data_IF_328729100751
#
_entry.id   IF_328729100751
#
_cell.length_a   1.000
_cell.length_b   1.000
_cell.length_c   1.000
_cell.angle_alpha   90.00
_cell.angle_beta   90.00
_cell.angle_gamma   90.00
#
_symmetry.space_group_name_H-M   'P 1'
#
loop_
_entity.id
_entity.type
_entity.pdbx_description
1 polymer ?
#
# COMPACT_ATOMS: atom_id res chain seq x y z
N UNK A 1 -11.56 18.32 11.17
CA UNK A 1 -10.69 17.84 10.29
C UNK A 1 -11.23 17.13 8.99
N UNK A 2 -10.49 17.51 8.00
CA UNK A 2 -11.11 16.85 6.44
C UNK A 2 -10.33 15.65 6.52
N UNK A 3 -11.04 14.54 6.73
CA UNK A 3 -10.23 13.00 6.01
C UNK A 3 -10.44 12.75 4.18
N UNK A 4 -9.36 12.68 3.68
CA UNK A 4 -9.45 13.13 2.67
C UNK A 4 -8.77 11.02 2.32
N UNK A 5 -10.22 10.39 1.68
CA UNK A 5 -10.36 9.15 1.73
C UNK A 5 -10.38 8.99 0.33
N UNK A 6 -9.46 8.56 -0.39
CA UNK A 6 -8.60 7.71 -1.96
C UNK A 6 -9.76 6.99 -1.96
N UNK A 7 -10.05 6.87 -3.46
CA UNK A 7 -10.55 5.83 -3.74
C UNK A 7 -9.55 4.48 -4.17
N UNK A 8 -8.15 4.55 -3.86
CA UNK A 8 -7.40 3.77 -3.64
C UNK A 8 -7.57 2.45 -2.23
N UNK A 9 -8.62 3.15 -1.92
CA UNK A 9 -8.97 1.91 -0.30
C UNK A 9 -9.79 1.05 -0.44
N UNK A 10 -10.65 1.01 -1.39
CA UNK A 10 -12.30 -0.20 -1.39
C UNK A 10 -11.87 -0.79 -2.88
N UNK A 11 -11.69 -2.02 -2.36
CA UNK A 11 -12.36 -3.18 -3.77
C UNK A 11 -13.23 -3.10 -4.44
N UNK A 12 -14.13 -2.20 -4.42
CA UNK A 12 -15.49 -2.25 -5.03
C UNK A 12 -16.20 -1.52 -4.34
N UNK A 13 -17.63 -1.69 -4.91
CA UNK A 13 -18.84 -0.93 -4.54
C UNK A 13 -19.23 -1.48 -3.36
N UNK A 14 -19.44 -2.68 -2.67
CA UNK A 14 -20.19 -3.41 -1.55
C UNK A 14 -18.86 -3.71 -0.58
N UNK A 15 -17.39 -3.20 -0.59
CA UNK A 15 -16.64 -2.72 0.12
C UNK A 15 -17.24 -1.09 0.97
N UNK A 16 -17.41 -0.17 -0.62
CA UNK A 16 -17.87 0.73 0.34
C UNK A 16 -18.73 1.28 1.04
N UNK A 17 -19.96 0.34 0.60
CA UNK A 17 -20.88 -0.05 1.21
C UNK A 17 -21.13 -0.60 2.80
N UNK A 18 -19.99 -1.49 3.15
CA UNK A 18 -19.45 -2.23 3.99
C UNK A 18 -19.16 -1.40 5.21
N UNK A 19 -18.26 -0.15 4.43
CA UNK A 19 -17.51 0.69 4.88
C UNK A 19 -18.86 2.15 5.93
N UNK A 20 -19.33 2.46 4.68
CA UNK A 20 -20.73 3.42 4.92
C UNK A 20 -21.77 2.67 6.15
N UNK A 21 -22.03 1.53 6.12
CA UNK A 21 -22.89 1.24 7.34
C UNK A 21 -22.35 1.17 8.08
N UNK A 22 -20.99 0.82 8.21
CA UNK A 22 -20.30 0.90 9.52
C UNK A 22 -19.91 2.19 9.97
N UNK A 23 -20.04 3.31 9.38
CA UNK A 23 -19.90 4.29 9.96
C UNK A 23 -20.82 5.25 10.00
N UNK A 24 -21.91 4.46 9.09
CA UNK A 24 -23.68 4.78 10.10
C UNK A 24 -23.95 4.43 11.91
N UNK A 25 -23.42 3.44 11.53
CA UNK A 25 -23.67 2.45 12.96
C UNK A 25 -24.99 1.36 12.61
N UNK A 26 -24.88 0.77 11.43
CA UNK A 26 -26.49 0.61 11.32
C UNK A 26 -25.80 -0.49 10.72
N UNK A 27 -27.28 -2.03 11.30
CA UNK A 27 -27.19 -2.91 10.89
C UNK A 27 -27.20 -3.78 9.95
N UNK A 28 -26.34 -4.58 9.26
CA UNK A 28 -26.31 -4.76 7.54
C UNK A 28 -27.53 -5.53 7.67
N UNK A 29 -28.39 -6.33 8.74
CA UNK A 29 -29.24 -6.68 8.71
C UNK A 29 -30.73 -5.92 8.40
N UNK A 30 -30.29 -5.02 8.68
CA UNK A 30 -31.92 -3.99 9.03
C UNK A 30 -31.53 -2.60 8.40
N UNK A 31 -30.97 -2.36 7.01
CA UNK A 31 -30.32 -1.48 6.20
C UNK A 31 -31.58 -0.24 5.81
N UNK A 32 -31.18 0.78 6.19
CA UNK A 32 -32.20 2.22 5.68
C UNK A 32 -31.87 2.04 4.39
N UNK A 33 -32.09 1.85 3.43
CA UNK A 33 -31.83 1.81 1.91
C UNK A 33 -31.97 3.74 1.85
N UNK A 34 -32.75 4.58 2.11
CA UNK A 34 -32.73 5.78 1.63
C UNK A 34 -31.63 6.60 2.12
N UNK A 35 -31.03 6.25 3.67
CA UNK A 35 -30.19 7.02 4.02
C UNK A 35 -28.64 6.72 3.60
N UNK A 36 -28.61 5.06 3.40
CA UNK A 36 -27.35 4.58 2.61
C UNK A 36 -27.25 4.96 1.49
N UNK A 37 -28.06 4.80 0.31
CA UNK A 37 -27.87 5.66 -1.17
C UNK A 37 -27.30 6.99 -1.04
N UNK A 38 -28.30 7.78 0.19
CA UNK A 38 -27.32 9.22 0.13
C UNK A 38 -25.85 9.34 0.04
N UNK A 39 -25.40 8.66 1.52
CA UNK A 39 -24.50 8.56 1.70
C UNK A 39 -23.25 8.08 0.79
N UNK A 40 -23.80 7.09 0.01
CA UNK A 40 -23.49 6.77 -1.17
C UNK A 40 -23.13 6.95 -2.14
N UNK A 41 -24.01 7.95 -2.71
CA UNK A 41 -24.17 9.38 -4.25
C UNK A 41 -23.43 10.16 -3.35
N UNK A 42 -23.53 10.69 -2.13
CA UNK A 42 -22.50 11.83 -1.85
C UNK A 42 -20.89 11.80 -2.04
N UNK A 43 -20.66 10.25 -1.10
CA UNK A 43 -19.51 10.28 -1.64
C UNK A 43 -18.92 9.65 -2.79
N UNK A 44 -19.57 9.34 -3.76
CA UNK A 44 -19.41 9.46 -5.29
C UNK A 44 -19.12 10.75 -6.23
N UNK A 45 -19.57 11.57 -5.59
CA UNK A 45 -20.00 12.82 -6.19
C UNK A 45 -18.75 13.94 -5.57
N UNK A 46 -18.36 13.26 -4.37
CA UNK A 46 -16.75 14.07 -4.06
C UNK A 46 -15.55 13.44 -4.21
N UNK A 47 -15.50 12.06 -5.01
CA UNK A 47 -14.47 11.83 -5.49
C UNK A 47 -14.37 12.16 -6.60
N UNK A 48 -15.76 12.66 -7.97
CA UNK A 48 -15.46 13.01 -9.20
C UNK A 48 -14.86 14.25 -8.92
N UNK A 49 -15.46 15.23 -8.01
CA UNK A 49 -15.21 16.41 -7.96
C UNK A 49 -13.39 16.14 -7.94
N UNK A 50 -12.78 15.37 -7.34
CA UNK A 50 -11.06 15.45 -6.97
C UNK A 50 -10.36 14.62 -8.15
N UNK A 51 -11.36 14.67 -8.96
CA UNK A 51 -11.10 13.63 -10.69
C UNK A 51 -9.86 12.32 -10.05
N UNK A 52 -10.26 11.56 -8.91
CA UNK A 52 -9.87 10.66 -8.74
C UNK A 52 -10.81 9.13 -8.81
N UNK A 53 -11.53 9.46 -9.51
CA UNK A 53 -12.43 8.46 -10.35
C UNK A 53 -12.03 7.87 -12.14
N UNK A 54 -11.10 7.02 -11.46
CA UNK A 54 -11.58 6.42 -13.29
C UNK A 54 -12.85 5.65 -12.63
N UNK A 55 -13.60 5.82 -14.10
CA UNK A 55 -15.17 5.25 -13.38
C UNK A 55 -15.01 3.75 -13.38
N UNK A 56 -15.08 2.81 -12.70
CA UNK A 56 -15.17 1.86 -12.39
C UNK A 56 -16.55 1.46 -12.34
N UNK A 57 -17.13 0.74 -13.82
CA UNK A 57 -18.80 0.96 -14.17
C UNK A 57 -19.58 0.02 -13.06
N UNK A 58 -19.15 -0.89 -12.30
CA UNK A 58 -19.37 -1.56 -10.98
C UNK A 58 -20.42 -0.39 -10.26
N UNK A 59 -19.60 0.99 -9.81
CA UNK A 59 -19.88 1.56 -8.96
C UNK A 59 -21.11 2.59 -9.56
N UNK A 60 -21.13 2.76 -10.81
CA UNK A 60 -22.26 3.34 -11.06
C UNK A 60 -23.61 2.12 -11.16
N UNK A 61 -23.20 1.17 -11.95
CA UNK A 61 -24.32 0.07 -11.64
C UNK A 61 -24.97 0.12 -10.44
N UNK A 62 -23.98 -0.16 -8.92
CA UNK A 62 -24.57 -0.26 -7.52
C UNK A 62 -25.37 1.25 -7.28
N UNK A 63 -24.85 2.09 -8.18
CA UNK A 63 -25.67 3.59 -7.56
C UNK A 63 -27.12 3.77 -8.46
N UNK A 64 -27.57 3.08 -9.58
CA UNK A 64 -28.31 2.76 -10.04
C UNK A 64 -29.46 1.71 -9.20
N UNK A 65 -28.82 0.66 -8.94
CA UNK A 65 -29.32 -0.34 -8.19
C UNK A 65 -29.98 0.37 -6.56
N UNK A 66 -29.00 1.22 -5.84
CA UNK A 66 -29.66 2.13 -4.81
C UNK A 66 -30.53 3.06 -4.85
N UNK A 67 -30.24 3.88 -6.19
CA UNK A 67 -31.92 4.50 -6.33
C UNK A 67 -32.96 3.30 -6.40
N UNK A 68 -32.73 2.46 -7.57
CA UNK A 68 -33.99 1.90 -7.89
C UNK A 68 -34.80 1.11 -6.16
N UNK A 69 -33.93 0.42 -5.81
CA UNK A 69 -34.28 0.26 -4.24
C UNK A 69 -34.44 1.66 -3.30
N UNK A 70 -33.83 3.21 -3.33
CA UNK A 70 -34.72 3.79 -2.62
C UNK A 70 -36.02 4.14 -3.27
N UNK A 71 -35.98 4.18 -4.48
CA UNK A 71 -37.54 4.54 -5.18
C UNK A 71 -38.66 3.76 -5.08
N UNK A 72 -38.45 1.98 -4.66
CA UNK A 72 -39.15 1.00 -4.70
C UNK A 72 -39.97 0.84 -2.85
N UNK A 73 -38.68 1.40 -2.40
CA UNK A 73 -38.86 1.46 -0.79
C UNK A 73 -39.74 2.94 -0.20
N UNK A 74 -40.00 3.84 -1.03
CA UNK A 74 -40.45 5.35 -0.62
C UNK A 74 -41.36 5.38 -1.48
N UNK A 75 -41.86 5.00 -2.65
CA UNK A 75 -43.31 4.76 -3.75
C UNK A 75 -44.18 4.02 -3.53
N UNK A 76 -45.77 4.84 -3.03
CA UNK A 76 -46.68 3.68 -2.95
C UNK A 76 -47.08 2.98 -4.18
N UNK A 77 -47.19 1.89 -4.02
CA UNK A 77 -47.56 0.92 -5.08
C UNK A 77 -48.75 1.03 -5.90
N UNK A 78 -48.86 0.97 -7.19
CA UNK A 78 -50.17 1.05 -7.44
C UNK A 78 -50.84 0.30 -7.59
N UNK A 79 -52.42 -0.34 -7.16
CA UNK A 79 -53.24 -0.78 -7.29
C UNK A 79 -53.59 -1.34 -8.51
N UNK A 80 -53.26 -2.45 -8.63
CA UNK A 80 -53.29 -3.30 -10.30
C UNK A 80 -54.29 -4.51 -9.43
N UNK A 81 -55.66 -4.98 -9.77
CA UNK A 81 -56.12 -6.09 -9.64
C UNK A 81 -56.05 -6.66 -10.01
N UNK A 82 -55.27 -6.80 -11.42
CA UNK A 82 -54.62 -8.17 -12.36
C UNK A 82 -53.70 -8.75 -11.70
N UNK A 83 -52.66 -8.45 -10.66
CA UNK A 83 -51.64 -8.64 -10.38
C UNK A 83 -51.80 -9.32 -9.29
N UNK A 84 -52.66 -9.56 -8.50
CA UNK A 84 -52.95 -9.53 -6.99
C UNK A 84 -51.88 -10.42 -6.29
N UNK A 85 -52.20 -12.05 -7.03
CA UNK A 85 -51.06 -13.02 -6.72
C UNK A 85 -50.00 -12.79 -6.67
N UNK A 86 -49.63 -12.40 -7.85
CA UNK A 86 -47.70 -11.63 -7.87
C UNK A 86 -46.92 -10.99 -6.79
N UNK A 87 -48.40 -10.28 -6.67
CA UNK A 87 -47.71 -8.84 -5.63
C UNK A 87 -47.92 -9.69 -4.19
N UNK A 88 -48.89 -10.27 -3.83
CA UNK A 88 -48.73 -11.15 -2.36
C UNK A 88 -47.66 -12.38 -2.52
N UNK A 89 -46.56 -12.60 -3.60
CA UNK A 89 -45.77 -13.51 -3.45
C UNK A 89 -44.39 -12.25 -3.27
N UNK A 90 -44.54 -11.15 -4.25
CA UNK A 90 -43.50 -10.14 -4.23
C UNK A 90 -43.52 -8.73 -2.86
N UNK A 91 -44.23 -9.08 -1.81
CA UNK A 91 -44.67 -8.29 -1.00
C UNK A 91 -43.82 -9.16 0.67
N UNK A 92 -43.68 -10.29 0.28
CA UNK A 92 -43.61 -11.58 0.96
C UNK A 92 -41.29 -11.27 0.74
N UNK A 93 -40.96 -10.95 -0.40
CA UNK A 93 -39.92 -10.50 -0.30
C UNK A 93 -39.40 -9.27 0.31
N UNK A 94 -38.14 -8.77 0.95
CA UNK A 94 -37.87 -7.59 1.04
C UNK A 94 -37.16 -7.35 0.02
N UNK A 95 -37.36 -6.20 -0.42
CA UNK A 95 -36.09 -5.89 -1.89
C UNK A 95 -35.23 -5.67 -1.50
N UNK A 96 -34.82 -5.49 -0.32
CA UNK A 96 -33.14 -5.18 -0.02
C UNK A 96 -32.58 -6.96 -0.11
N UNK A 97 -33.19 -7.68 0.34
CA UNK A 97 -32.99 -9.09 0.73
C UNK A 97 -31.60 -9.85 -0.04
N UNK A 98 -31.39 -9.34 -1.46
CA UNK A 98 -30.25 -9.70 -2.33
C UNK A 98 -29.63 -8.78 -1.84
N UNK A 99 -29.53 -7.60 -1.77
CA UNK A 99 -28.26 -6.48 -1.65
C UNK A 99 -27.61 -6.92 -0.12
N UNK A 100 -28.58 -7.61 1.10
CA UNK A 100 -28.19 -7.88 2.53
C UNK A 100 -27.31 -9.23 2.07
N UNK A 101 -27.43 -10.14 1.73
CA UNK A 101 -27.10 -11.26 1.27
C UNK A 101 -25.75 -11.30 0.44
N UNK A 102 -25.54 -10.04 -0.44
CA UNK A 102 -24.23 -10.00 -0.85
C UNK A 102 -23.33 -9.31 0.03
N UNK A 103 -23.90 -8.32 0.52
CA UNK A 103 -22.85 -7.62 1.66
C UNK A 103 -22.51 -8.77 3.26
N UNK A 104 -23.20 -9.33 3.23
CA UNK A 104 -22.96 -10.87 4.51
C UNK A 104 -21.85 -11.65 3.68
N UNK A 105 -22.45 -12.17 2.48
CA UNK A 105 -21.31 -13.22 1.71
C UNK A 105 -19.93 -12.26 1.64
N UNK A 106 -19.83 -10.88 0.78
CA UNK A 106 -18.81 -10.27 0.42
C UNK A 106 -17.74 -10.27 2.37
N UNK A 107 -18.45 -9.67 3.22
CA UNK A 107 -18.42 -9.41 4.91
C UNK A 107 -17.47 -10.40 5.35
N UNK A 108 -17.84 -11.82 4.84
CA UNK A 108 -17.78 -13.27 5.40
C UNK A 108 -16.02 -13.85 4.69
N UNK A 109 -15.96 -13.39 2.85
CA UNK A 109 -14.76 -13.63 2.37
C UNK A 109 -14.06 -12.09 2.68
N UNK A 110 -14.03 -11.24 2.99
CA UNK A 110 -13.02 -10.36 3.79
C UNK A 110 -12.47 -10.79 4.61
N UNK A 111 -13.26 -11.13 5.86
CA UNK A 111 -12.89 -11.67 6.93
C UNK A 111 -11.93 -12.82 7.06
N UNK A 112 -12.20 -13.71 5.95
CA UNK A 112 -11.14 -14.94 5.62
C UNK A 112 -9.90 -14.72 5.26
N UNK A 113 -9.80 -13.62 4.09
CA UNK A 113 -8.92 -12.92 3.43
C UNK A 113 -8.13 -12.50 4.31
N UNK A 114 -8.63 -11.67 5.72
CA UNK A 114 -7.51 -10.84 6.70
C UNK A 114 -7.38 -11.75 6.95
N UNK A 115 -8.00 -13.01 7.89
CA UNK A 115 -6.86 -14.10 8.21
C UNK A 115 -6.18 -14.84 7.48
N UNK A 116 -6.32 -14.97 6.35
CA UNK A 116 -4.99 -15.74 5.32
C UNK A 116 -3.93 -14.76 5.18
N UNK A 117 -4.07 -13.58 5.19
CA UNK A 117 -3.26 -12.14 5.59
C UNK A 117 -2.60 -12.10 6.46
N UNK A 118 -2.60 -12.46 7.63
CA UNK A 118 -2.49 -12.74 8.83
C UNK A 118 -1.32 -13.93 8.93
N UNK A 119 -1.74 -15.13 8.27
CA UNK A 119 -1.33 -16.49 8.00
C UNK A 119 0.42 -16.48 7.30
N UNK A 120 -0.07 -15.25 6.21
CA UNK A 120 1.14 -15.39 5.39
C UNK A 120 1.62 -14.01 5.59
N UNK A 121 1.69 -12.99 6.84
CA UNK A 121 2.68 -12.68 7.69
C UNK A 121 3.50 -13.17 8.59
N UNK A 122 2.56 -14.20 9.33
CA UNK A 122 3.29 -14.49 10.58
C UNK A 122 3.90 -16.24 10.03
N UNK A 123 3.59 -16.39 8.70
CA UNK A 123 4.83 -17.31 7.94
C UNK A 123 6.23 -17.27 7.25
N UNK A 124 6.87 -16.07 8.23
CA UNK A 124 7.82 -15.62 7.34
C UNK A 124 8.96 -16.73 8.26
N UNK A 125 8.79 -18.13 7.04
CA UNK A 125 9.81 -19.10 7.49
C UNK A 125 10.80 -18.58 6.72
N UNK A 126 12.19 -18.54 7.33
CA UNK A 126 13.43 -18.20 6.31
C UNK A 126 13.89 -19.92 5.90
N UNK A 127 13.44 -20.24 4.30
CA UNK A 127 13.95 -20.78 3.75
C UNK A 127 15.16 -20.77 3.19
N UNK A 128 15.79 -22.50 3.17
CA UNK A 128 17.42 -21.85 2.68
C UNK A 128 16.89 -22.61 0.94
N UNK A 129 17.76 -21.64 0.10
CA UNK A 129 17.77 -21.90 -1.29
C UNK A 129 18.13 -24.02 -1.43
N UNK A 130 17.51 -24.72 -2.44
CA UNK A 130 17.98 -26.05 -2.48
C UNK A 130 19.81 -26.28 -3.15
N UNK A 131 20.11 -26.74 -2.61
CA UNK A 131 21.38 -27.05 -2.39
C UNK A 131 21.36 -27.40 -3.70
N UNK A 132 22.75 -27.35 -4.56
CA UNK A 132 23.25 -27.72 -5.90
C UNK A 132 23.75 -29.66 -5.80
N UNK A 133 22.88 -30.26 -6.35
CA UNK A 133 23.38 -31.63 -6.39
C UNK A 133 23.80 -31.70 -7.43
N UNK A 134 24.42 -31.28 -8.36
CA UNK A 134 25.30 -31.72 -9.92
C UNK A 134 26.23 -32.20 -9.42
N UNK A 135 26.99 -32.07 -8.15
CA UNK A 135 28.08 -32.88 -8.07
C UNK A 135 28.03 -34.68 -7.39
N UNK A 136 26.51 -34.59 -7.79
CA UNK A 136 25.81 -35.96 -7.09
C UNK A 136 25.21 -37.10 -8.19
N UNK A 137 25.23 -36.28 -9.12
CA UNK A 137 24.08 -36.39 -10.52
C UNK A 137 24.75 -37.89 -10.82
N UNK A 138 23.87 -39.01 -10.98
CA UNK A 138 24.04 -40.18 -11.74
C UNK A 138 23.55 -40.14 -12.80
N UNK A 139 24.55 -40.50 -14.12
CA UNK A 139 23.84 -40.69 -15.66
C UNK A 139 22.56 -41.55 -15.25
N UNK A 140 21.48 -40.62 -15.34
CA UNK A 140 20.34 -41.76 -15.66
C UNK A 140 19.19 -40.58 -16.17
N UNK A 141 18.47 -41.13 -17.39
CA UNK A 141 17.22 -40.37 -17.91
C UNK A 141 16.35 -40.85 -17.15
N UNK A 142 15.90 -40.00 -15.91
CA UNK A 142 14.67 -39.77 -14.94
C UNK A 142 14.10 -39.15 -15.76
N UNK A 143 12.39 -40.26 -16.66
CA UNK A 143 11.58 -38.77 -17.22
C UNK A 143 11.24 -37.85 -16.45
N UNK A 144 11.29 -36.76 -16.34
CA UNK A 144 10.67 -35.76 -15.97
C UNK A 144 9.40 -36.16 -16.38
N UNK A 145 8.52 -36.57 -15.92
CA UNK A 145 6.69 -36.10 -15.53
C UNK A 145 6.54 -34.65 -15.19
N UNK A 146 6.68 -33.77 -15.66
CA UNK A 146 6.52 -32.54 -15.49
C UNK A 146 5.20 -31.83 -16.09
N UNK A 147 4.56 -31.32 -15.41
CA UNK A 147 3.33 -30.60 -16.16
C UNK A 147 3.60 -29.40 -16.11
N UNK A 148 2.21 -29.00 -17.01
CA UNK A 148 2.58 -27.00 -17.26
C UNK A 148 2.63 -26.59 -15.76
N UNK A 149 1.66 -26.76 -15.51
CA UNK A 149 1.35 -26.78 -13.63
C UNK A 149 2.35 -26.17 -12.72
N UNK A 150 3.80 -27.73 -13.05
CA UNK A 150 4.50 -27.87 -12.45
C UNK A 150 5.28 -26.38 -12.99
N UNK A 151 5.71 -26.31 -13.79
CA UNK A 151 6.59 -24.87 -14.27
C UNK A 151 5.83 -23.37 -13.72
N UNK A 152 4.89 -23.46 -13.91
CA UNK A 152 4.05 -22.25 -13.50
C UNK A 152 4.49 -22.56 -12.08
N UNK A 153 3.99 -23.06 -11.30
CA UNK A 153 4.71 -23.12 -9.60
C UNK A 153 6.08 -23.11 -9.70
N UNK A 154 6.65 -23.83 -10.06
CA UNK A 154 8.00 -23.29 -10.01
C UNK A 154 8.76 -21.90 -10.40
N UNK A 155 8.13 -21.33 -11.33
CA UNK A 155 8.30 -20.08 -11.91
C UNK A 155 7.76 -18.97 -10.87
N UNK A 156 6.56 -18.84 -10.31
CA UNK A 156 5.91 -18.54 -9.52
C UNK A 156 7.13 -18.47 -8.34
N UNK A 157 7.59 -19.01 -7.74
CA UNK A 157 8.42 -19.57 -6.46
C UNK A 157 9.69 -19.17 -6.83
N UNK A 158 10.03 -18.85 -8.37
CA UNK A 158 11.33 -18.25 -8.39
C UNK A 158 11.10 -16.44 -8.25
N UNK A 159 10.21 -16.28 -8.70
CA UNK A 159 9.61 -14.35 -8.60
C UNK A 159 9.62 -14.27 -7.17
N UNK A 160 8.84 -14.76 -6.47
CA UNK A 160 8.76 -14.93 -4.87
C UNK A 160 9.91 -14.70 -4.01
N UNK A 161 11.06 -15.77 -4.40
CA UNK A 161 12.24 -15.73 -3.80
C UNK A 161 13.25 -13.89 -4.47
N UNK A 162 13.04 -13.89 -5.53
CA UNK A 162 13.87 -12.82 -5.96
C UNK A 162 12.96 -11.55 -5.80
N UNK A 163 12.10 -11.10 -5.50
CA UNK A 163 11.23 -10.44 -4.84
C UNK A 163 11.34 -10.11 -3.23
N UNK A 164 11.70 -11.20 -2.66
CA UNK A 164 11.93 -11.39 -1.11
C UNK A 164 13.47 -11.47 -0.73
N UNK A 165 14.40 -11.75 -1.70
CA UNK A 165 15.68 -11.25 -1.56
C UNK A 165 16.00 -9.83 -1.57
N UNK A 166 15.14 -8.75 -3.02
CA UNK A 166 14.80 -7.56 -3.02
C UNK A 166 14.75 -6.88 -1.66
N UNK A 167 13.45 -7.50 -1.21
CA UNK A 167 13.07 -6.61 0.39
C UNK A 167 13.94 -6.95 1.24
N UNK A 168 15.11 -8.03 1.07
CA UNK A 168 16.42 -7.41 1.97
C UNK A 168 16.41 -6.28 2.33
N UNK A 169 16.48 -5.60 3.40
CA UNK A 169 16.83 -4.00 3.83
C UNK A 169 18.01 -3.88 2.65
N UNK A 170 18.12 -2.91 1.81
CA UNK A 170 19.01 -1.78 1.74
C UNK A 170 19.41 -1.24 3.03
N UNK A 171 20.48 -2.26 3.34
CA UNK A 171 21.26 -1.30 4.60
C UNK A 171 21.84 -0.47 3.97
N UNK A 172 21.03 0.97 4.11
CA UNK A 172 21.12 2.29 4.32
C UNK A 172 22.55 2.37 4.64
N UNK A 173 23.85 2.34 4.31
CA UNK A 173 24.88 2.50 4.63
C UNK A 173 24.70 3.56 5.51
N UNK A 174 25.10 3.44 6.71
CA UNK A 174 25.35 4.70 7.91
C UNK A 174 25.69 5.84 7.19
N UNK A 175 24.87 6.47 7.10
CA UNK A 175 24.87 7.80 6.58
C UNK A 175 26.48 8.96 7.54
N UNK A 176 27.20 9.54 6.54
CA UNK A 176 28.36 10.30 7.49
C UNK A 176 27.78 10.72 8.41
N UNK A 177 27.86 10.78 9.61
CA UNK A 177 27.33 11.15 10.85
C UNK A 177 27.79 13.01 10.99
N UNK A 178 27.54 13.96 11.42
CA UNK A 178 28.32 14.92 11.77
C UNK A 178 29.92 14.96 12.63
N UNK A 179 29.25 14.33 13.48
CA UNK A 179 30.80 13.90 14.76
C UNK A 179 31.27 12.93 13.77
N UNK A 180 31.43 12.28 13.04
CA UNK A 180 32.45 11.50 12.21
C UNK A 180 32.74 12.40 11.14
N UNK A 181 32.03 13.34 10.39
CA UNK A 181 32.55 14.61 9.89
C UNK A 181 33.57 15.51 10.72
N UNK A 182 33.17 15.70 11.30
CA UNK A 182 34.39 16.63 12.51
C UNK A 182 35.44 16.13 12.84
N UNK A 183 35.09 14.80 13.15
CA UNK A 183 36.68 13.69 13.47
C UNK A 183 37.47 13.75 12.18
N UNK A 184 36.67 13.51 11.15
CA UNK A 184 37.68 13.32 9.81
C UNK A 184 38.15 14.93 9.13
N UNK A 185 37.36 16.39 9.68
CA UNK A 185 38.42 17.37 9.66
C UNK A 185 39.42 17.79 10.78
N UNK A 186 38.92 17.15 11.57
CA UNK A 186 40.50 17.63 12.64
C UNK A 186 41.41 16.52 12.50
N UNK A 187 40.85 15.27 11.75
CA UNK A 187 42.22 14.34 11.55
C UNK A 187 43.39 14.99 10.28
N UNK A 188 42.65 15.23 8.88
CA UNK A 188 43.02 15.74 7.99
C UNK A 188 43.07 17.31 8.00
N UNK A 189 43.25 17.87 9.14
CA UNK A 189 44.19 19.73 9.35
C UNK A 189 45.14 18.83 10.96
N UNK A 190 45.29 17.83 10.68
CA UNK A 190 45.99 17.49 12.02
C UNK A 190 47.47 17.95 11.69
N UNK A 191 48.37 18.19 11.68
CA UNK A 191 49.79 18.36 11.65
C UNK A 191 49.91 19.25 10.07
N UNK A 192 48.84 19.87 9.78
CA UNK A 192 49.03 20.79 8.72
C UNK A 192 49.35 22.38 8.97
N UNK A 193 50.02 23.18 8.83
CA UNK A 193 50.37 24.75 8.68
C UNK A 193 49.74 25.76 7.64
N UNK A 194 48.91 24.72 6.36
CA UNK A 194 48.81 25.42 5.21
C UNK A 194 47.62 25.86 5.07
N UNK A 195 46.71 26.70 4.78
CA UNK A 195 44.86 26.36 4.50
C UNK A 195 44.44 25.25 3.19
N UNK A 196 43.78 24.73 3.95
CA UNK A 196 43.38 23.71 3.02
C UNK A 196 41.80 23.62 2.45
N UNK A 197 41.96 23.63 1.09
CA UNK A 197 40.28 23.99 0.84
C UNK A 197 39.49 22.56 0.99
N UNK A 198 38.41 23.36 1.03
CA UNK A 198 37.29 22.54 1.42
C UNK A 198 36.86 21.83 0.29
N UNK A 199 37.10 21.60 -0.40
CA UNK A 199 36.60 20.93 -1.93
C UNK A 199 37.75 19.55 -1.63
N UNK A 200 38.77 19.94 -1.47
CA UNK A 200 39.92 18.99 -1.16
C UNK A 200 39.67 17.48 -0.02
N UNK A 201 39.21 18.50 1.07
CA UNK A 201 38.63 17.74 2.26
C UNK A 201 37.29 17.18 1.85
N UNK A 202 36.53 17.02 0.85
CA UNK A 202 35.08 16.69 0.50
C UNK A 202 35.57 15.60 -0.43
N UNK A 203 36.87 15.63 -1.71
CA UNK A 203 37.48 14.71 -2.21
C UNK A 203 38.46 13.51 -1.45
N UNK A 204 38.97 13.55 -0.20
CA UNK A 204 39.63 13.07 0.16
C UNK A 204 39.44 11.95 1.00
N UNK A 205 37.91 11.00 0.79
CA UNK A 205 37.52 10.49 1.85
C UNK A 205 36.83 9.17 0.68
N UNK A 206 35.94 8.27 1.10
CA UNK A 206 35.67 7.10 0.84
C UNK A 206 34.94 7.45 -0.44
N UNK A 207 35.15 6.74 -1.38
CA UNK A 207 34.94 6.91 -2.82
C UNK A 207 33.22 6.31 -2.39
N UNK A 208 32.68 5.70 -1.72
CA UNK A 208 31.58 4.69 -1.55
C UNK A 208 30.40 5.26 -0.98
N UNK A 209 30.90 7.06 -0.89
CA UNK A 209 29.76 7.80 0.00
C UNK A 209 29.49 8.75 -1.08
N UNK A 210 27.75 8.89 -0.68
CA UNK A 210 27.35 9.70 -1.72
C UNK A 210 28.14 11.25 -1.93
N UNK A 211 29.02 12.10 -2.67
CA UNK A 211 29.37 13.41 -2.64
C UNK A 211 28.70 14.46 -2.33
N UNK A 212 27.18 14.77 -2.56
CA UNK A 212 26.23 15.48 -2.01
C UNK A 212 26.19 15.32 -0.06
N UNK A 213 25.88 14.62 0.19
CA UNK A 213 25.76 13.90 1.72
C UNK A 213 26.80 14.15 2.11
N UNK A 214 28.11 14.04 1.78
CA UNK A 214 29.42 13.93 2.01
C UNK A 214 29.49 15.38 2.70
N UNK A 215 29.29 16.40 1.72
CA UNK A 215 29.58 17.73 1.62
C UNK A 215 28.69 18.68 2.50
N UNK A 216 27.64 17.99 2.30
CA UNK A 216 26.44 18.82 3.43
C UNK A 216 27.07 18.15 5.04
N UNK A 217 27.18 17.23 5.84
CA UNK A 217 28.04 16.41 6.63
C UNK A 217 29.21 17.20 7.23
N UNK A 218 30.03 17.37 6.38
CA UNK A 218 31.46 18.49 6.50
C UNK A 218 31.12 19.92 6.50
N UNK A 219 30.37 20.01 6.02
CA UNK A 219 30.11 21.73 5.89
C UNK A 219 29.43 22.27 7.00
N UNK A 220 28.67 21.28 7.66
CA UNK A 220 28.21 21.49 8.74
C UNK A 220 29.31 21.51 9.74
N UNK A 221 30.10 20.15 9.52
CA UNK A 221 31.13 20.09 10.64
C UNK A 221 32.29 20.90 10.86
N UNK A 222 32.51 21.73 10.04
CA UNK A 222 32.95 22.82 9.59
C UNK A 222 32.34 24.31 10.11
N UNK A 223 31.38 24.23 10.05
CA UNK A 223 30.58 25.41 10.99
C UNK A 223 30.62 24.91 12.00
N UNK A 224 30.21 23.67 12.64
CA UNK A 224 30.51 23.80 14.63
C UNK A 224 32.04 23.75 15.08
N UNK A 225 32.78 23.57 13.87
CA UNK A 225 34.42 23.93 14.66
C UNK A 225 34.63 25.32 14.49
N UNK A 226 34.08 26.02 13.65
CA UNK A 226 34.24 27.20 13.56
C UNK A 226 33.43 28.47 14.82
N UNK A 227 32.45 27.74 15.34
CA UNK A 227 31.53 28.59 15.91
C UNK A 227 31.95 27.97 17.59
N UNK A 228 32.85 26.53 17.63
CA UNK A 228 33.76 26.37 18.57
C UNK A 228 34.72 27.05 19.08
N UNK A 229 35.61 28.00 17.88
CA UNK A 229 36.94 28.58 17.61
C UNK A 229 38.10 27.78 17.22
N UNK A 230 37.73 26.40 16.92
CA UNK A 230 38.74 25.54 16.71
C UNK A 230 39.24 25.82 15.26
N UNK A 231 38.42 26.00 14.40
CA UNK A 231 39.15 26.43 12.82
C UNK A 231 38.59 28.27 12.72
N UNK A 232 39.55 28.50 11.66
CA UNK A 232 39.50 29.62 10.74
C UNK A 232 39.50 29.72 9.15
N UNK A 233 38.21 30.16 9.01
CA UNK A 233 37.80 30.15 7.51
C UNK A 233 38.45 31.09 6.71
N UNK A 234 39.14 31.03 5.72
CA UNK A 234 39.27 32.32 4.61
C UNK A 234 37.92 31.94 3.27
N UNK A 235 37.54 33.05 3.39
CA UNK A 235 36.40 33.13 1.86
C UNK A 235 36.74 34.22 0.98
N UNK A 236 37.78 34.31 -0.17
CA UNK A 236 38.38 34.96 -0.94
C UNK A 236 37.75 35.71 -1.31
N UNK A 237 36.34 35.27 -1.78
CA UNK A 237 35.10 36.35 -2.34
C UNK A 237 33.92 35.49 -2.75
N UNK A 238 32.68 36.30 -1.69
CA UNK A 238 31.40 35.98 -1.70
C UNK A 238 30.91 35.05 -2.33
#
# INVERSE_FOLDING_TARGET
MAYTVKLDAFEGPLDLLLHLIRRAEMDITNIEIARITDDYLAYLAEMQEEKKLEPASEFLVMAATLLALKSRALLPRKEDPAEETLRLWEEALDPRAELIRRLIEYRRFKAAAERLRERENAGALYTRPPADLAPYDRPGELPLDVSILALVIAYQTAIRRREAAATVAVVVRERLTVEAAREAVVRALAGRTEPVSFWELVRSGPVDEDPRDRAIALFLAVLELVREQRLRVLQERP
#
